data_IF_122253940295
#
_entry.id   IF_122253940295
#
_cell.length_a   1.000
_cell.length_b   1.000
_cell.length_c   1.000
_cell.angle_alpha   90.00
_cell.angle_beta   90.00
_cell.angle_gamma   90.00
#
_symmetry.space_group_name_H-M   'P 1'
#
loop_
_entity.id
_entity.type
_entity.pdbx_description
1 polymer ?
#
# COMPACT_ATOMS: atom_id res chain seq x y z
N UNK A 1 9.16 -17.89 -5.31
CA UNK A 1 10.48 -17.07 -6.13
C UNK A 1 9.68 -16.30 -6.86
N UNK A 2 9.21 -16.14 -7.91
CA UNK A 2 8.75 -14.97 -8.48
C UNK A 2 8.01 -13.77 -7.47
N UNK A 3 7.53 -13.60 -6.45
CA UNK A 3 6.54 -13.06 -6.14
C UNK A 3 7.31 -11.78 -4.55
N UNK A 4 8.54 -13.12 -4.54
CA UNK A 4 9.74 -12.07 -3.39
C UNK A 4 10.41 -11.60 -4.31
N UNK A 5 10.58 -11.74 -5.89
CA UNK A 5 11.44 -10.75 -6.59
C UNK A 5 10.51 -9.62 -7.09
N UNK A 6 9.41 -10.20 -7.54
CA UNK A 6 8.64 -8.77 -7.50
C UNK A 6 8.59 -7.60 -6.93
N UNK A 7 8.45 -8.38 -5.26
CA UNK A 7 8.40 -7.27 -4.06
C UNK A 7 9.99 -6.54 -4.28
N UNK A 8 11.00 -7.40 -4.57
CA UNK A 8 12.06 -6.58 -4.54
C UNK A 8 12.58 -5.38 -5.39
N UNK A 9 11.95 -5.54 -6.58
CA UNK A 9 11.61 -4.62 -7.24
C UNK A 9 11.09 -3.44 -7.30
N UNK A 10 9.97 -3.95 -6.50
CA UNK A 10 8.99 -2.31 -6.11
C UNK A 10 9.36 -1.97 -4.82
N UNK A 11 10.38 -2.37 -4.03
CA UNK A 11 10.44 -1.76 -2.86
C UNK A 11 12.35 -1.23 -3.53
N UNK A 12 12.99 -1.18 -4.48
CA UNK A 12 14.02 -0.52 -5.18
C UNK A 12 13.35 0.37 -5.90
N UNK A 13 12.38 0.15 -6.65
CA UNK A 13 11.90 1.32 -7.48
C UNK A 13 11.29 2.51 -6.61
N UNK A 14 10.55 2.60 -5.31
CA UNK A 14 10.26 3.23 -4.09
C UNK A 14 11.42 3.79 -3.83
N UNK A 15 12.57 3.15 -3.37
CA UNK A 15 13.72 4.24 -2.75
C UNK A 15 13.98 4.85 -4.02
N UNK A 16 14.34 5.06 -4.97
CA UNK A 16 14.95 5.60 -6.38
C UNK A 16 14.08 6.53 -6.19
N UNK A 17 12.55 6.21 -6.63
CA UNK A 17 11.53 7.41 -6.26
C UNK A 17 11.18 8.63 -5.38
N UNK A 18 11.90 8.40 -3.91
CA UNK A 18 11.93 8.82 -3.02
C UNK A 18 13.90 9.55 -3.33
N UNK A 19 14.67 9.29 -3.06
CA UNK A 19 15.92 9.15 -3.73
C UNK A 19 15.91 10.34 -4.71
N UNK A 20 14.93 10.68 -5.82
CA UNK A 20 14.81 11.47 -6.64
C UNK A 20 13.84 12.52 -6.37
N UNK A 21 13.24 12.46 -5.73
CA UNK A 21 12.05 13.18 -5.23
C UNK A 21 12.99 14.19 -3.84
N UNK A 22 13.80 13.79 -3.34
CA UNK A 22 14.36 14.23 -2.19
C UNK A 22 14.80 15.36 -2.64
N UNK A 23 15.69 15.08 -4.33
CA UNK A 23 17.06 16.23 -4.63
C UNK A 23 15.50 17.18 -5.44
N UNK A 24 14.74 17.08 -5.21
CA UNK A 24 13.68 18.51 -6.00
C UNK A 24 13.33 19.32 -5.02
N UNK A 25 14.08 20.51 -5.34
CA UNK A 25 14.25 21.80 -4.87
C UNK A 25 12.94 22.66 -4.65
N UNK A 26 12.12 22.39 -5.62
CA UNK A 26 10.78 23.05 -5.90
C UNK A 26 9.96 23.06 -4.74
N UNK A 27 10.01 24.24 -3.95
CA UNK A 27 9.00 24.94 -3.34
C UNK A 27 7.21 24.83 -3.53
N UNK A 28 6.23 24.92 -3.23
CA UNK A 28 5.23 25.14 -3.61
C UNK A 28 4.14 25.43 -1.93
N UNK A 29 3.42 26.65 -2.27
CA UNK A 29 2.85 26.86 -1.74
C UNK A 29 1.15 26.20 -1.20
N UNK A 30 0.84 25.43 0.33
CA UNK A 30 0.22 24.81 0.51
C UNK A 30 -0.76 25.79 1.10
N UNK A 31 -2.21 25.94 0.45
CA UNK A 31 -3.16 26.74 1.20
C UNK A 31 -3.92 25.89 1.93
N UNK A 32 -3.91 25.55 3.59
CA UNK A 32 -4.81 25.16 4.52
C UNK A 32 -5.40 25.61 4.90
N UNK A 33 -6.76 24.79 4.95
CA UNK A 33 -8.25 26.06 5.45
C UNK A 33 -8.07 27.41 6.05
N UNK A 34 -6.76 26.87 6.93
CA UNK A 34 -6.87 28.28 8.42
C UNK A 34 -5.37 28.83 7.97
N UNK A 35 -4.10 28.06 7.38
CA UNK A 35 -2.97 28.59 7.27
C UNK A 35 -2.05 27.93 5.20
N UNK A 36 -1.24 28.83 5.54
CA UNK A 36 -0.36 28.52 4.04
C UNK A 36 0.62 28.03 4.51
N UNK A 37 1.36 26.79 4.12
CA UNK A 37 2.89 26.45 4.12
C UNK A 37 3.19 25.89 3.21
N UNK A 38 5.06 26.97 2.93
CA UNK A 38 5.76 26.37 1.84
C UNK A 38 6.60 24.68 1.80
N UNK A 39 5.73 23.80 1.18
CA UNK A 39 5.99 22.19 1.61
C UNK A 39 6.72 22.34 0.28
N UNK A 40 8.12 20.93 -0.01
CA UNK A 40 8.29 20.69 -0.84
C UNK A 40 7.69 19.90 -1.97
N UNK A 41 7.41 19.90 -3.10
CA UNK A 41 6.36 18.96 -4.37
C UNK A 41 6.84 17.80 -3.79
N UNK A 42 7.96 16.94 -3.70
CA UNK A 42 8.38 15.51 -3.02
C UNK A 42 7.80 14.93 -1.65
N UNK A 43 7.57 16.42 -1.17
CA UNK A 43 7.09 15.68 0.24
C UNK A 43 5.55 16.21 0.55
N UNK A 44 4.70 16.60 -0.65
CA UNK A 44 3.41 16.22 -0.99
C UNK A 44 3.08 14.96 -2.01
N UNK A 45 4.15 14.52 -2.59
CA UNK A 45 3.58 13.30 -3.45
C UNK A 45 4.09 12.51 -2.39
N UNK A 46 5.33 12.12 -1.80
CA UNK A 46 5.46 11.21 -0.27
C UNK A 46 4.06 10.85 0.39
N UNK A 47 3.43 11.99 0.94
CA UNK A 47 2.43 12.11 1.92
C UNK A 47 1.45 11.28 1.04
N UNK A 48 0.91 11.59 0.06
CA UNK A 48 -0.08 11.42 -0.76
C UNK A 48 0.02 9.76 -1.03
N UNK A 49 1.16 9.20 -1.58
CA UNK A 49 1.38 8.06 -2.07
C UNK A 49 1.40 7.31 -1.28
N UNK A 50 1.80 7.29 0.13
CA UNK A 50 2.37 6.34 1.70
C UNK A 50 0.81 6.34 1.91
N UNK A 51 0.01 7.51 2.20
CA UNK A 51 -1.47 7.15 2.07
C UNK A 51 -2.11 6.26 1.12
N UNK A 52 -2.19 5.82 0.32
CA UNK A 52 -2.45 5.44 -0.95
C UNK A 52 -2.06 4.13 -0.59
N UNK A 53 -0.89 3.71 -0.18
CA UNK A 53 -0.57 2.60 0.20
C UNK A 53 -0.91 1.81 1.29
N UNK A 54 -1.14 2.80 2.46
CA UNK A 54 -1.77 2.26 3.42
C UNK A 54 -2.95 1.84 3.48
N UNK A 55 -4.16 2.34 2.54
CA UNK A 55 -5.01 2.25 2.21
C UNK A 55 -5.39 0.95 1.68
N UNK A 56 -4.62 0.28 0.20
CA UNK A 56 -4.38 -0.75 -0.32
C UNK A 56 -4.42 -1.80 0.28
N UNK A 57 -2.94 -1.39 1.20
CA UNK A 57 -2.85 -2.17 1.93
C UNK A 57 -3.92 -3.37 3.20
N UNK A 58 -4.68 -1.86 3.70
CA UNK A 58 -5.65 -2.34 4.73
C UNK A 58 -6.66 -2.98 3.67
N UNK A 59 -7.11 -2.82 2.85
CA UNK A 59 -8.09 -3.35 1.74
C UNK A 59 -7.65 -4.18 1.14
N UNK A 60 -6.71 -4.53 1.12
CA UNK A 60 -5.85 -6.69 0.58
C UNK A 60 -6.01 -7.42 1.85
N UNK A 61 -5.44 -6.49 3.32
CA UNK A 61 -5.48 -7.25 4.19
C UNK A 61 -6.57 -8.12 4.95
N UNK A 62 -7.66 -6.89 4.57
CA UNK A 62 -9.18 -7.46 5.50
C UNK A 62 -9.69 -8.44 4.23
N UNK A 63 -9.95 -8.06 2.47
CA UNK A 63 -9.84 -9.35 2.02
C UNK A 63 -9.78 -10.63 2.26
N UNK A 64 -8.06 -10.54 1.87
CA UNK A 64 -7.25 -11.79 1.89
C UNK A 64 -7.66 -12.57 3.50
N UNK A 65 -8.20 -11.77 4.09
CA UNK A 65 -8.64 -12.72 6.01
C UNK A 65 -9.81 -13.45 5.61
N UNK A 66 -10.92 -11.97 5.08
CA UNK A 66 -12.16 -12.69 4.61
C UNK A 66 -12.39 -13.84 3.67
N UNK A 67 -11.30 -13.79 2.75
CA UNK A 67 -11.18 -15.40 2.27
C UNK A 67 -10.60 -16.43 2.84
N UNK A 68 -9.47 -15.73 3.17
CA UNK A 68 -9.14 -17.11 4.57
C UNK A 68 -10.01 -17.94 5.28
N UNK A 69 -11.33 -17.13 6.03
CA UNK A 69 -11.91 -17.34 6.78
C UNK A 69 -13.06 -18.37 6.04
N UNK A 70 -13.34 -18.06 4.79
CA UNK A 70 -13.90 -18.36 3.98
C UNK A 70 -13.73 -19.73 3.93
N UNK A 71 -12.50 -20.09 3.14
CA UNK A 71 -11.50 -21.20 2.60
C UNK A 71 -11.68 -22.37 4.55
N UNK A 72 -11.40 -22.18 5.65
CA UNK A 72 -11.63 -22.76 6.26
C UNK A 72 -12.76 -22.96 6.82
N UNK A 73 -14.31 -22.47 6.61
CA UNK A 73 -15.34 -22.71 6.17
C UNK A 73 -15.21 -23.74 5.25
N UNK A 74 -15.76 -23.37 4.04
CA UNK A 74 -15.87 -24.68 2.92
C UNK A 74 -15.13 -25.31 3.53
N UNK A 75 -13.46 -25.87 3.87
CA UNK A 75 -13.02 -27.10 3.79
C UNK A 75 -13.38 -27.79 4.71
N UNK A 76 -14.14 -27.44 5.94
CA UNK A 76 -14.84 -27.75 7.09
C UNK A 76 -16.18 -28.54 6.64
N UNK A 77 -16.85 -27.94 5.68
CA UNK A 77 -17.97 -28.60 4.78
C UNK A 77 -17.68 -29.55 3.92
N UNK A 78 -16.75 -29.81 3.14
CA UNK A 78 -16.35 -30.48 2.11
C UNK A 78 -15.77 -32.11 2.88
N UNK A 79 -15.24 -31.66 4.16
CA UNK A 79 -14.61 -32.90 4.43
C UNK A 79 -16.04 -34.07 5.55
N UNK A 80 -16.98 -32.99 5.71
CA UNK A 80 -18.44 -33.96 5.99
C UNK A 80 -19.53 -34.62 5.33
N UNK A 81 -19.56 -33.78 4.29
CA UNK A 81 -19.91 -34.08 2.69
C UNK A 81 -19.35 -35.63 1.55
N UNK A 82 -17.63 -35.71 2.44
CA UNK A 82 -16.79 -36.68 2.01
C UNK A 82 -16.97 -37.97 2.37
N UNK A 83 -17.30 -37.91 4.32
CA UNK A 83 -17.23 -38.74 4.92
C UNK A 83 -19.29 -39.78 5.00
N UNK A 84 -19.75 -39.24 4.27
CA UNK A 84 -20.46 -39.87 3.77
C UNK A 84 -20.30 -40.61 2.43
#
# INVERSE_FOLDING_TARGET
MKGIITLLVIVFLLVMAFAIGSQNETLVTVNYLIAQSELRMSTLIAVTLSIGILIGLLMMLLSWLSLRVQLVAVRGRLRKATKE
#
